data_IF_851469689484
#
_entry.id   IF_851469689484
#
_cell.length_a   1.000
_cell.length_b   1.000
_cell.length_c   1.000
_cell.angle_alpha   90.00
_cell.angle_beta   90.00
_cell.angle_gamma   90.00
#
_symmetry.space_group_name_H-M   'P 1'
#
loop_
_entity.id
_entity.type
_entity.pdbx_description
1 polymer ?
#
# COMPACT_ATOMS: atom_id res chain seq x y z
N UNK A 1 10.31 16.07 4.05
CA UNK A 1 11.05 15.33 3.37
C UNK A 1 10.25 14.46 2.41
N UNK A 2 10.62 14.98 1.09
CA UNK A 2 10.27 14.38 -0.14
C UNK A 2 10.84 12.97 -0.33
N UNK A 3 9.29 12.16 -1.06
CA UNK A 3 9.44 10.99 -1.22
C UNK A 3 10.86 10.54 -1.21
N UNK A 4 11.52 10.69 -2.33
CA UNK A 4 13.11 10.04 -2.40
C UNK A 4 13.82 10.44 -1.52
N UNK A 5 13.79 11.12 -0.72
CA UNK A 5 14.64 11.68 0.38
C UNK A 5 14.12 10.43 1.58
N UNK A 6 13.39 10.13 2.08
CA UNK A 6 12.49 9.05 2.50
C UNK A 6 12.89 7.72 2.18
N UNK A 7 13.05 7.37 0.95
CA UNK A 7 13.37 5.90 0.63
C UNK A 7 15.10 6.15 0.93
N UNK A 8 15.80 7.30 0.73
CA UNK A 8 16.95 6.98 0.81
C UNK A 8 17.27 6.80 2.58
N UNK A 9 16.48 7.75 2.94
CA UNK A 9 16.35 7.45 4.13
C UNK A 9 16.39 6.41 5.41
N UNK A 10 15.23 5.54 4.52
CA UNK A 10 15.15 3.90 4.84
C UNK A 10 15.93 3.31 4.42
N UNK A 11 16.88 3.12 3.21
CA UNK A 11 17.93 2.94 2.99
C UNK A 11 19.25 2.76 3.61
N UNK A 12 19.47 3.95 4.13
CA UNK A 12 20.82 4.32 4.19
C UNK A 12 21.27 4.84 6.01
N UNK A 13 19.77 5.31 7.21
CA UNK A 13 20.25 5.71 8.00
C UNK A 13 20.33 4.76 9.12
N UNK A 14 20.68 4.73 10.04
CA UNK A 14 21.42 3.84 11.14
C UNK A 14 20.23 2.99 12.33
N UNK A 15 20.60 1.74 12.29
CA UNK A 15 19.42 1.87 12.69
C UNK A 15 20.02 1.65 14.73
N UNK A 16 19.00 2.57 15.44
CA UNK A 16 19.50 2.43 16.59
C UNK A 16 18.91 1.60 17.64
N UNK A 17 17.72 1.19 17.17
CA UNK A 17 17.11 -0.10 18.02
C UNK A 17 16.33 -0.63 17.08
N UNK A 18 15.59 -2.08 17.78
CA UNK A 18 14.69 -2.95 17.38
C UNK A 18 13.95 -3.23 18.51
N UNK A 19 12.49 -3.53 18.30
CA UNK A 19 11.47 -4.01 19.24
C UNK A 19 10.65 -5.09 18.18
N UNK A 20 10.36 -6.01 18.52
CA UNK A 20 9.41 -6.89 18.03
C UNK A 20 8.06 -6.56 17.92
N UNK A 21 7.63 -6.63 16.94
CA UNK A 21 5.78 -6.17 16.66
C UNK A 21 5.05 -7.46 16.46
N UNK A 22 4.02 -6.89 17.16
CA UNK A 22 2.55 -7.95 16.94
C UNK A 22 2.60 -8.47 15.43
N UNK A 23 1.44 -9.22 15.25
CA UNK A 23 0.56 -10.10 14.11
C UNK A 23 2.20 -10.94 13.23
N UNK A 24 1.38 -11.71 12.42
CA UNK A 24 1.75 -13.34 11.87
C UNK A 24 3.38 -12.82 11.60
N UNK A 25 4.10 -13.45 11.73
CA UNK A 25 5.83 -13.57 11.21
C UNK A 25 6.29 -12.98 12.36
N UNK A 26 7.72 -12.70 11.52
CA UNK A 26 8.37 -12.27 12.46
C UNK A 26 8.85 -10.47 12.16
N UNK A 27 7.82 -9.65 12.65
CA UNK A 27 7.89 -8.29 12.34
C UNK A 27 8.45 -7.70 13.58
N UNK A 28 9.39 -6.43 12.87
CA UNK A 28 10.10 -5.42 13.88
C UNK A 28 9.59 -3.60 13.59
N UNK A 29 9.55 -2.98 14.74
CA UNK A 29 9.50 -2.06 14.89
C UNK A 29 11.46 -1.01 15.02
N UNK A 30 11.65 -0.70 14.06
CA UNK A 30 13.14 -0.12 13.82
C UNK A 30 13.02 1.08 14.32
N UNK A 31 13.92 1.85 15.25
CA UNK A 31 14.41 3.18 15.42
C UNK A 31 15.80 3.52 14.16
N UNK A 32 15.05 4.45 13.71
CA UNK A 32 16.35 5.37 12.89
C UNK A 32 17.00 6.39 13.04
N UNK A 33 18.02 6.21 12.40
CA UNK A 33 18.74 7.75 12.54
C UNK A 33 19.57 7.88 11.31
N UNK A 34 19.98 9.12 11.08
CA UNK A 34 20.78 9.53 10.20
C UNK A 34 21.73 11.15 10.53
N UNK A 35 21.11 11.07 11.84
CA UNK A 35 22.63 12.47 12.55
C UNK A 35 21.70 13.40 12.55
N UNK A 36 20.53 13.34 11.63
CA UNK A 36 19.51 15.06 11.68
C UNK A 36 17.97 14.97 11.97
N UNK A 37 17.73 14.07 11.74
CA UNK A 37 16.10 13.00 12.01
C UNK A 37 16.31 11.75 12.89
N UNK A 38 15.36 11.60 13.37
CA UNK A 38 14.96 9.89 14.22
C UNK A 38 13.39 9.93 13.49
N UNK A 39 13.58 8.92 13.08
CA UNK A 39 11.93 8.48 12.39
C UNK A 39 11.80 6.37 13.22
N UNK A 40 10.94 6.02 12.97
CA UNK A 40 10.66 4.65 13.10
C UNK A 40 10.29 4.37 11.50
N UNK A 41 10.39 2.85 11.28
CA UNK A 41 10.03 2.11 10.27
C UNK A 41 9.66 0.71 11.02
N UNK A 42 8.59 -0.17 10.33
CA UNK A 42 8.55 -1.54 10.43
C UNK A 42 9.06 -1.87 9.18
N UNK A 43 9.75 -3.35 9.63
CA UNK A 43 10.48 -3.99 9.32
C UNK A 43 9.31 -5.37 9.03
N UNK A 44 9.54 -5.74 8.08
CA UNK A 44 9.07 -7.40 7.32
C UNK A 44 9.69 -8.53 7.13
N UNK A 45 9.59 -9.78 7.38
CA UNK A 45 10.54 -10.71 6.57
C UNK A 45 9.96 -11.62 6.15
N UNK A 46 8.53 -11.96 6.36
CA UNK A 46 7.97 -13.29 5.96
C UNK A 46 7.73 -13.16 4.20
N UNK A 47 8.21 -14.15 3.92
CA UNK A 47 7.93 -14.91 2.33
C UNK A 47 7.60 -15.92 2.44
N UNK A 48 6.61 -15.87 2.55
CA UNK A 48 6.02 -18.05 2.64
C UNK A 48 4.98 -18.07 1.81
N UNK A 49 4.68 -19.06 0.78
CA UNK A 49 3.66 -19.44 -0.01
C UNK A 49 2.63 -20.40 1.11
N UNK A 50 1.58 -19.61 1.34
CA UNK A 50 0.78 -20.62 2.42
C UNK A 50 0.06 -21.74 1.94
N UNK A 51 -0.42 -22.81 2.04
CA UNK A 51 -1.04 -23.70 1.93
C UNK A 51 -2.62 -23.75 1.21
N UNK A 52 -3.30 -22.31 0.85
CA UNK A 52 -4.36 -21.87 0.78
C UNK A 52 -4.30 -20.84 -0.55
N UNK A 53 -3.65 -20.87 -1.13
CA UNK A 53 -3.13 -19.87 -2.86
C UNK A 53 -2.96 -18.60 -1.86
N UNK A 54 -2.74 -18.23 -0.99
CA UNK A 54 -2.42 -16.85 -0.60
C UNK A 54 -1.07 -16.80 -0.27
N UNK A 55 -0.06 -15.99 -1.10
CA UNK A 55 1.27 -15.65 -0.78
C UNK A 55 1.29 -14.63 0.34
N UNK A 56 2.39 -14.87 1.50
CA UNK A 56 2.48 -13.65 2.42
C UNK A 56 3.83 -13.35 2.12
N UNK A 57 4.01 -11.89 1.58
CA UNK A 57 5.07 -11.75 1.31
C UNK A 57 5.47 -10.03 1.31
N UNK A 58 7.09 -10.05 1.74
CA UNK A 58 7.35 -8.60 1.83
C UNK A 58 7.53 -7.66 0.61
N UNK A 59 7.67 -8.35 0.01
CA UNK A 59 7.99 -8.00 -1.94
C UNK A 59 6.80 -7.33 -2.43
N UNK A 60 5.28 -7.66 -1.73
CA UNK A 60 4.45 -7.12 -2.16
C UNK A 60 3.90 -6.06 -1.76
N UNK A 61 4.32 -5.59 -0.59
CA UNK A 61 4.42 -4.33 -0.43
C UNK A 61 5.45 -3.24 -1.06
N UNK A 62 6.43 -3.28 -1.17
CA UNK A 62 7.08 -2.80 -2.09
C UNK A 62 6.37 -3.34 -3.66
N UNK A 63 6.37 -4.03 -3.98
CA UNK A 63 5.45 -3.68 -5.76
C UNK A 63 4.08 -2.78 -5.35
N UNK A 64 3.49 -2.99 -4.54
CA UNK A 64 2.24 -2.25 -3.85
C UNK A 64 3.14 -0.53 -3.93
N UNK A 65 4.01 -0.41 -3.50
CA UNK A 65 4.51 1.07 -3.34
C UNK A 65 4.62 1.92 -4.71
N UNK A 66 5.80 0.97 -5.33
CA UNK A 66 6.18 1.10 -7.01
C UNK A 66 4.81 1.51 -7.85
N UNK A 67 4.23 0.33 -7.41
CA UNK A 67 2.67 0.86 -8.51
C UNK A 67 2.08 2.04 -8.07
N UNK A 68 1.93 2.03 -6.71
CA UNK A 68 1.32 3.63 -6.44
C UNK A 68 2.29 4.74 -6.66
N UNK A 69 3.45 4.75 -6.86
CA UNK A 69 4.47 5.57 -7.67
C UNK A 69 4.44 5.95 -9.46
N UNK A 70 3.98 4.77 -9.74
CA UNK A 70 3.58 4.97 -11.11
C UNK A 70 2.21 5.75 -11.53
N UNK A 71 1.33 5.47 -10.60
CA UNK A 71 -0.12 6.26 -10.39
C UNK A 71 -0.07 7.68 -9.56
N UNK A 72 1.15 7.96 -9.01
CA UNK A 72 0.96 9.18 -8.57
C UNK A 72 0.09 9.66 -6.95
N UNK A 73 -0.30 8.18 -6.60
CA UNK A 73 -1.29 8.45 -5.82
C UNK A 73 -0.87 9.01 -4.45
N UNK A 74 0.55 8.59 -4.30
CA UNK A 74 0.66 8.96 -2.67
C UNK A 74 0.01 8.03 -1.72
N UNK A 75 -0.72 7.13 -1.80
CA UNK A 75 -1.09 6.70 -1.12
C UNK A 75 -0.66 5.49 -0.11
N UNK A 76 0.39 4.78 -1.24
CA UNK A 76 1.33 3.56 -0.14
C UNK A 76 2.26 4.48 0.73
N UNK A 77 2.35 4.28 2.00
CA UNK A 77 3.88 4.73 2.79
C UNK A 77 4.92 4.01 1.95
N UNK A 78 5.99 5.30 2.08
CA UNK A 78 7.63 5.00 1.33
C UNK A 78 7.91 3.75 2.23
N UNK A 79 8.30 2.37 0.97
CA UNK A 79 9.01 1.52 1.97
C UNK A 79 9.90 1.08 0.64
N UNK A 80 10.88 0.08 1.76
CA UNK A 80 12.07 -0.05 0.44
C UNK A 80 12.44 -1.86 0.92
N UNK A 81 13.87 -2.47 0.05
CA UNK A 81 14.02 -3.24 0.66
C UNK A 81 15.27 -3.17 1.46
N UNK A 82 15.38 -3.90 2.69
CA UNK A 82 16.87 -3.47 3.18
C UNK A 82 16.67 -5.13 3.85
N UNK A 83 18.17 -4.77 3.91
CA UNK A 83 18.86 -6.41 5.06
C UNK A 83 19.39 -5.71 5.80
N UNK A 84 18.59 -6.19 7.16
CA UNK A 84 18.98 -6.21 8.60
C UNK A 84 19.64 -7.53 9.12
N UNK A 85 20.53 -7.59 9.87
CA UNK A 85 21.29 -8.95 10.39
C UNK A 85 21.26 -10.22 9.19
N UNK A 86 21.36 -9.56 8.03
CA UNK A 86 21.79 -10.83 6.84
C UNK A 86 20.25 -11.30 6.45
N UNK A 87 19.25 -10.40 7.20
CA UNK A 87 18.18 -11.16 6.50
C UNK A 87 17.19 -10.08 6.06
N UNK A 88 17.19 -10.04 4.59
CA UNK A 88 16.61 -8.64 3.20
C UNK A 88 14.71 -9.28 3.89
N UNK A 89 14.44 -7.96 3.80
CA UNK A 89 12.81 -7.76 3.78
C UNK A 89 12.33 -6.61 3.42
N UNK A 90 11.19 -6.06 4.20
CA UNK A 90 10.47 -4.85 3.84
C UNK A 90 10.84 -3.79 4.99
N UNK A 91 11.47 -2.55 4.74
CA UNK A 91 11.11 -1.56 5.55
C UNK A 91 10.11 -0.62 4.94
N UNK A 92 9.08 -0.23 6.12
CA UNK A 92 8.18 0.66 5.44
C UNK A 92 8.38 1.96 6.69
N UNK A 93 8.10 3.20 6.17
CA UNK A 93 8.23 3.93 7.28
C UNK A 93 7.02 4.50 7.87
N UNK A 94 7.47 4.15 9.48
CA UNK A 94 6.25 4.45 10.51
C UNK A 94 5.56 5.51 10.21
N UNK A 95 3.85 5.71 10.47
CA UNK A 95 3.24 6.88 10.11
C UNK A 95 3.11 7.38 11.46
N UNK A 96 3.93 8.28 12.30
CA UNK A 96 3.68 8.53 13.68
C UNK A 96 2.02 9.83 13.66
N UNK A 97 1.39 9.24 14.47
CA UNK A 97 0.40 10.07 14.93
C UNK A 97 -0.82 9.91 14.32
N UNK A 98 -0.85 9.00 13.42
CA UNK A 98 -1.59 8.21 12.49
C UNK A 98 -2.53 7.64 12.97
N UNK A 99 -4.28 7.77 12.99
CA UNK A 99 -5.56 7.09 13.82
C UNK A 99 -5.71 5.59 12.31
N UNK A 100 -6.08 4.47 12.51
CA UNK A 100 -6.43 3.82 11.86
C UNK A 100 -8.00 4.41 11.80
N UNK A 101 -8.58 3.93 10.82
CA UNK A 101 -9.84 3.76 10.37
C UNK A 101 -11.27 2.98 11.49
N UNK A 102 -10.76 2.46 11.95
CA UNK A 102 -11.54 1.56 12.79
C UNK A 102 -11.60 2.73 14.22
N UNK A 103 -10.59 2.97 14.64
CA UNK A 103 -10.45 4.01 15.86
C UNK A 103 -11.43 5.50 15.60
N UNK A 104 -11.18 5.97 14.44
CA UNK A 104 -11.59 7.30 13.51
C UNK A 104 -13.24 7.01 14.03
N UNK A 105 -13.44 6.11 13.27
CA UNK A 105 -15.06 5.47 13.52
C UNK A 105 -15.64 5.26 14.95
N UNK A 106 -15.15 4.56 15.41
CA UNK A 106 -15.11 4.45 17.14
C UNK A 106 -15.35 5.42 17.63
N UNK A 107 -14.31 6.67 17.38
CA UNK A 107 -14.25 8.06 18.42
C UNK A 107 -15.37 8.78 17.31
N UNK A 108 -16.04 8.74 16.25
CA UNK A 108 -16.67 9.24 15.26
C UNK A 108 -16.23 10.48 15.03
N UNK A 109 -15.31 10.99 14.57
CA UNK A 109 -14.08 11.63 14.22
C UNK A 109 -14.92 12.09 12.64
N UNK A 110 -14.92 12.98 12.72
CA UNK A 110 -15.63 13.72 11.21
C UNK A 110 -14.58 14.32 10.19
N UNK A 111 -14.30 13.98 8.76
CA UNK A 111 -12.95 14.59 8.43
C UNK A 111 -13.43 16.17 8.39
N UNK A 112 -12.54 16.91 8.08
CA UNK A 112 -13.04 17.95 7.93
C UNK A 112 -13.34 18.88 6.50
N UNK A 113 -12.97 17.69 5.60
CA UNK A 113 -13.39 18.06 4.31
C UNK A 113 -13.82 16.04 3.32
N UNK A 114 -15.34 16.27 3.96
CA UNK A 114 -15.49 14.72 3.72
C UNK A 114 -15.33 14.48 2.10
N UNK A 115 -15.44 15.47 1.27
CA UNK A 115 -15.75 14.75 -0.32
C UNK A 115 -14.17 14.35 -0.50
N UNK A 116 -13.31 15.71 -0.06
CA UNK A 116 -11.70 14.91 -0.18
C UNK A 116 -11.44 13.75 0.61
N UNK A 117 -12.09 13.47 1.82
CA UNK A 117 -12.25 12.55 2.17
C UNK A 117 -12.22 11.49 1.54
N UNK A 118 -13.58 11.24 1.35
CA UNK A 118 -14.57 10.29 0.44
C UNK A 118 -13.70 9.61 -1.24
N UNK A 119 -13.31 10.48 -1.68
CA UNK A 119 -12.67 10.32 -2.99
C UNK A 119 -11.17 9.75 -2.69
N UNK A 120 -10.57 10.04 -1.72
CA UNK A 120 -9.75 8.84 -1.08
C UNK A 120 -9.45 7.74 -0.62
N UNK A 121 -10.87 7.73 0.32
CA UNK A 121 -11.26 6.04 0.30
C UNK A 121 -11.71 5.77 -1.07
N UNK A 122 -12.00 6.11 -1.82
CA UNK A 122 -12.37 5.67 -3.59
C UNK A 122 -11.34 5.00 -4.27
N UNK A 123 -10.60 5.96 -3.96
CA UNK A 123 -9.20 5.51 -4.52
C UNK A 123 -8.41 4.41 -4.10
N UNK A 124 -8.51 4.59 -2.90
CA UNK A 124 -8.08 3.65 -1.96
C UNK A 124 -8.93 1.95 -2.33
N UNK A 125 -9.83 2.05 -2.54
CA UNK A 125 -10.66 1.12 -2.94
C UNK A 125 -10.03 0.47 -4.42
N UNK A 126 -10.30 1.47 -4.99
CA UNK A 126 -9.39 1.22 -7.02
C UNK A 126 -8.28 0.56 -6.40
N UNK A 127 -7.38 0.71 -6.28
CA UNK A 127 -5.94 0.16 -5.82
C UNK A 127 -6.21 -1.21 -4.94
N UNK A 128 -7.09 -1.21 -4.13
CA UNK A 128 -7.04 -2.45 -3.73
C UNK A 128 -7.55 -3.55 -4.02
N UNK A 129 -8.31 -3.36 -5.20
CA UNK A 129 -9.02 -4.42 -6.32
C UNK A 129 -7.55 -4.38 -7.02
N UNK A 130 -7.35 -3.12 -7.80
CA UNK A 130 -5.90 -3.41 -8.50
C UNK A 130 -4.88 -4.03 -8.09
N UNK A 131 -4.21 -4.17 -7.18
CA UNK A 131 -3.42 -5.16 -5.99
C UNK A 131 -4.18 -6.46 -5.90
N UNK A 132 -5.14 -6.62 -5.80
CA UNK A 132 -5.89 -7.59 -4.87
C UNK A 132 -5.79 -8.02 -3.78
N UNK A 133 -5.80 -6.96 -3.03
CA UNK A 133 -5.42 -6.50 -1.58
C UNK A 133 -6.56 -6.66 -0.74
N UNK A 134 -7.06 -8.22 -0.05
CA UNK A 134 -7.87 -8.54 0.63
C UNK A 134 -8.09 -7.92 1.65
N UNK A 135 -6.89 -7.28 2.70
CA UNK A 135 -7.16 -6.59 3.67
C UNK A 135 -7.99 -5.50 3.70
N UNK A 136 -8.37 -4.94 2.52
CA UNK A 136 -8.88 -3.40 3.04
C UNK A 136 -10.35 -3.33 2.53
N UNK A 137 -10.84 -4.37 1.46
CA UNK A 137 -12.42 -4.66 0.99
C UNK A 137 -13.11 -5.16 1.99
N UNK A 138 -13.99 -4.27 3.06
CA UNK A 138 -14.95 -4.31 3.82
C UNK A 138 -14.73 -3.65 5.32
N UNK A 139 -15.71 -4.05 6.13
CA UNK A 139 -15.16 -3.45 7.67
C UNK A 139 -14.18 -4.34 8.57
N UNK A 140 -13.71 -5.31 7.61
CA UNK A 140 -13.08 -5.93 8.31
C UNK A 140 -11.61 -5.65 8.83
N UNK A 141 -10.79 -4.68 7.75
CA UNK A 141 -9.63 -4.86 8.20
C UNK A 141 -9.50 -3.04 7.90
N UNK A 142 -10.17 -1.96 8.75
CA UNK A 142 -9.85 -0.89 9.17
C UNK A 142 -8.92 -0.81 9.72
N UNK A 143 -8.44 -1.18 10.52
CA UNK A 143 -6.80 -0.89 11.03
C UNK A 143 -5.85 -1.04 9.87
N UNK A 144 -5.46 -1.70 8.66
CA UNK A 144 -4.59 -1.36 7.64
C UNK A 144 -5.08 0.18 7.09
N UNK A 145 -6.30 0.93 7.57
CA UNK A 145 -6.11 2.44 6.45
C UNK A 145 -5.78 3.23 7.78
N UNK A 146 -4.54 4.05 7.49
CA UNK A 146 -3.98 5.32 8.60
C UNK A 146 -4.81 6.59 7.84
N UNK A 147 -5.09 7.06 8.76
CA UNK A 147 -5.95 8.57 8.71
C UNK A 147 -4.69 9.71 9.61
N UNK A 148 -4.25 10.55 8.83
CA UNK A 148 -3.54 11.69 9.20
C UNK A 148 -4.06 12.89 9.04
N UNK A 149 -4.76 13.27 10.31
CA UNK A 149 -5.40 14.63 10.85
C UNK A 149 -4.53 15.77 10.58
N UNK A 150 -3.61 16.18 9.70
CA UNK A 150 -3.10 17.61 10.37
C UNK A 150 -3.72 19.45 9.79
N UNK A 151 -3.43 19.20 8.15
CA UNK A 151 -3.90 20.27 7.55
C UNK A 151 -4.78 19.63 6.67
N UNK A 152 -4.53 18.42 6.10
CA UNK A 152 -5.48 17.57 4.83
C UNK A 152 -5.58 16.03 5.52
N UNK A 153 -6.75 15.70 5.55
CA UNK A 153 -6.76 14.74 5.94
C UNK A 153 -6.18 13.57 4.74
N UNK A 154 -5.15 13.16 5.63
CA UNK A 154 -4.45 12.08 4.46
C UNK A 154 -4.56 10.84 5.03
N UNK A 155 -5.28 9.81 4.00
CA UNK A 155 -5.37 8.47 3.89
C UNK A 155 -4.27 7.79 3.16
N UNK A 156 -4.01 6.68 4.14
CA UNK A 156 -2.63 5.81 3.90
C UNK A 156 -3.25 4.32 3.78
N UNK A 157 -3.18 3.32 2.89
CA UNK A 157 -3.11 2.32 2.80
C UNK A 157 -1.85 1.23 3.61
N UNK A 158 -2.24 0.64 4.22
CA UNK A 158 -0.84 -0.17 5.03
C UNK A 158 -0.81 -1.71 4.63
N UNK A 159 0.41 -2.55 4.99
CA UNK A 159 -0.22 -4.00 4.48
C UNK A 159 -1.15 -5.05 4.05
N UNK A 160 -0.09 -4.49 2.62
CA UNK A 160 -0.07 -5.24 1.68
C UNK A 160 0.99 -6.40 1.23
N UNK A 161 1.17 -7.33 2.27
CA UNK A 161 2.04 -8.62 1.97
C UNK A 161 1.20 -9.84 1.26
N UNK A 162 -0.46 -9.82 1.53
CA UNK A 162 -1.42 -10.52 1.30
C UNK A 162 -1.87 -10.13 -0.27
N UNK A 163 -1.14 -8.73 -0.86
CA UNK A 163 -1.74 -8.61 -2.16
C UNK A 163 -1.40 -9.53 -3.21
N UNK A 164 -1.44 -9.35 -4.80
CA UNK A 164 -1.38 -9.81 -6.08
C UNK A 164 -1.71 -11.09 -6.19
N UNK A 165 -2.67 -11.45 -5.23
CA UNK A 165 -3.23 -12.68 -5.33
C UNK A 165 -3.67 -12.83 -7.06
N UNK A 166 -3.55 -14.47 -7.88
CA UNK A 166 -3.76 -15.03 -9.29
C UNK A 166 -4.77 -15.01 -8.91
N UNK A 167 -5.60 -14.19 -9.31
CA UNK A 167 -7.58 -14.25 -9.28
C UNK A 167 -7.06 -12.97 -10.57
N UNK A 168 -7.91 -12.87 -11.92
CA UNK A 168 -8.35 -12.33 -12.52
C UNK A 168 -9.42 -11.07 -12.19
N UNK A 169 -10.00 -11.66 -11.29
CA UNK A 169 -11.41 -10.80 -11.16
C UNK A 169 -11.31 -9.49 -9.80
N UNK A 170 -11.97 -9.01 -9.59
CA UNK A 170 -11.59 -8.04 -8.52
C UNK A 170 -12.37 -9.01 -7.11
N UNK A 171 -11.93 -7.55 -6.32
CA UNK A 171 -12.19 -8.38 -4.49
C UNK A 171 -14.07 -8.56 -5.30
N UNK A 172 -14.38 -9.43 -4.35
CA UNK A 172 -16.05 -9.62 -4.37
C UNK A 172 -15.82 -8.90 -2.96
N UNK A 173 -17.19 -8.05 -3.20
CA UNK A 173 -17.80 -7.00 -1.65
C UNK A 173 -16.91 -5.68 -2.12
N UNK A 174 -15.99 -5.81 -3.01
CA UNK A 174 -15.34 -4.72 -3.25
C UNK A 174 -15.51 -3.42 -4.56
N UNK A 175 -16.81 -2.93 -4.25
CA UNK A 175 -17.41 -2.29 -5.29
C UNK A 175 -16.63 -0.90 -5.61
N UNK A 176 -16.14 -0.79 -6.65
CA UNK A 176 -15.84 0.33 -7.51
C UNK A 176 -16.89 1.51 -7.81
N UNK A 177 -16.77 2.42 -6.73
CA UNK A 177 -18.52 3.43 -7.08
C UNK A 177 -17.69 4.60 -7.73
N UNK A 178 -16.38 4.85 -7.38
CA UNK A 178 -15.76 6.35 -7.81
C UNK A 178 -14.40 6.32 -7.85
N UNK A 179 -13.86 7.51 -8.27
CA UNK A 179 -12.48 7.70 -8.55
C UNK A 179 -12.09 8.59 -8.52
N UNK A 180 -11.13 9.33 -8.18
CA UNK A 180 -10.14 10.98 -8.32
C UNK A 180 -10.67 10.70 -10.03
N UNK A 181 -10.50 11.64 -10.65
CA UNK A 181 -10.19 12.26 -12.06
C UNK A 181 -8.80 11.66 -12.36
N UNK A 182 -7.60 12.23 -11.25
CA UNK A 182 -6.81 12.21 -11.37
C UNK A 182 -5.99 10.66 -11.56
N UNK A 183 -6.48 9.93 -10.28
CA UNK A 183 -6.39 8.07 -10.29
C UNK A 183 -6.89 7.69 -12.10
N UNK A 184 -8.30 7.88 -12.00
CA UNK A 184 -8.47 7.76 -13.66
C UNK A 184 -7.69 8.06 -15.01
N UNK A 185 -7.27 8.90 -14.76
CA UNK A 185 -6.40 9.83 -15.69
C UNK A 185 -5.01 8.98 -15.95
N UNK A 186 -4.19 8.34 -14.59
CA UNK A 186 -3.23 7.64 -14.79
C UNK A 186 -3.17 6.72 -15.21
N UNK A 187 -4.20 5.76 -14.42
CA UNK A 187 -4.33 4.54 -14.55
C UNK A 187 -4.77 4.04 -16.21
N UNK A 188 -5.58 4.99 -16.97
CA UNK A 188 -5.56 4.61 -18.56
C UNK A 188 -4.83 5.00 -19.52
N UNK A 189 -3.80 6.16 -18.44
CA UNK A 189 -2.17 6.19 -19.38
C UNK A 189 -0.95 5.72 -18.81
N UNK A 190 -1.16 5.03 -17.75
CA UNK A 190 -0.40 3.70 -17.64
C UNK A 190 0.20 2.84 -17.97
N UNK A 191 1.15 2.60 -19.10
CA UNK A 191 1.32 1.31 -20.28
C UNK A 191 1.69 0.26 -19.28
N UNK A 192 1.34 -0.57 -20.16
CA UNK A 192 1.78 -2.09 -19.20
C UNK A 192 3.02 -2.39 -19.34
N UNK A 193 4.13 -1.91 -20.47
CA UNK A 193 5.36 -2.52 -20.65
C UNK A 193 6.07 -1.90 -18.83
N UNK A 194 5.81 -0.69 -18.84
CA UNK A 194 6.15 0.06 -18.27
C UNK A 194 5.77 -0.69 -16.32
N UNK A 195 4.57 -1.18 -16.31
CA UNK A 195 4.03 -2.11 -15.00
C UNK A 195 4.93 -3.39 -15.20
N UNK A 196 5.29 -3.62 -16.23
CA UNK A 196 6.17 -5.26 -16.45
C UNK A 196 7.53 -4.72 -15.80
N UNK A 197 8.39 -3.93 -16.57
CA UNK A 197 9.40 -3.34 -16.54
C UNK A 197 9.99 -3.08 -15.00
N UNK A 198 8.77 -2.38 -14.00
CA UNK A 198 9.04 -1.54 -12.54
C UNK A 198 8.75 -2.62 -11.47
N UNK A 199 7.78 -3.96 -11.86
CA UNK A 199 7.59 -5.15 -11.16
C UNK A 199 7.83 -5.91 -11.16
N UNK A 200 8.38 -6.84 -12.33
CA UNK A 200 9.21 -7.79 -12.73
C UNK A 200 10.25 -8.61 -11.40
N UNK A 201 10.83 -7.52 -10.56
CA UNK A 201 11.38 -8.22 -9.20
C UNK A 201 11.05 -8.66 -8.25
N UNK A 202 9.53 -8.20 -8.50
CA UNK A 202 8.41 -8.41 -7.03
C UNK A 202 7.50 -9.18 -7.52
N UNK A 203 7.19 -9.71 -8.39
CA UNK A 203 6.13 -10.00 -9.06
C UNK A 203 6.57 -11.36 -9.97
N UNK A 204 5.74 -12.85 -9.85
CA UNK A 204 6.26 -13.43 -11.43
C UNK A 204 5.02 -13.13 -12.15
N UNK A 205 5.17 -13.85 -13.39
CA UNK A 205 4.63 -13.94 -14.52
C UNK A 205 3.00 -14.28 -14.47
N UNK A 206 2.65 -15.12 -13.42
CA UNK A 206 0.83 -15.27 -12.85
C UNK A 206 0.36 -14.27 -12.46
N UNK A 207 0.89 -13.96 -11.37
CA UNK A 207 0.89 -12.56 -10.66
C UNK A 207 0.83 -10.95 -11.51
N UNK A 208 1.62 -10.56 -11.95
CA UNK A 208 1.69 -9.97 -13.19
C UNK A 208 0.83 -9.88 -14.43
N UNK A 209 0.61 -10.92 -14.68
CA UNK A 209 -0.54 -10.89 -15.58
C UNK A 209 -2.14 -11.12 -15.18
N UNK A 210 -2.15 -11.42 -14.41
CA UNK A 210 -3.63 -11.06 -13.16
C UNK A 210 -3.72 -9.54 -12.91
N UNK A 211 -2.67 -8.95 -12.46
CA UNK A 211 -2.63 -7.51 -12.23
C UNK A 211 -3.07 -6.67 -13.20
N UNK A 212 -2.71 -6.89 -14.21
CA UNK A 212 -2.53 -6.31 -15.94
C UNK A 212 -4.30 -6.68 -16.65
N UNK A 213 -4.62 -8.02 -16.09
CA UNK A 213 -6.40 -7.86 -16.33
C UNK A 213 -7.39 -7.66 -15.41
N UNK A 214 -6.93 -7.34 -14.32
CA UNK A 214 -7.44 -6.50 -12.96
C UNK A 214 -7.58 -4.80 -13.43
N UNK A 215 -6.38 -4.34 -14.04
CA UNK A 215 -6.59 -3.14 -14.67
C UNK A 215 -7.31 -2.61 -15.88
N UNK A 216 -7.28 -3.75 -16.70
CA UNK A 216 -8.15 -3.49 -17.88
C UNK A 216 -9.78 -3.42 -17.49
N UNK A 217 -10.16 -4.16 -16.42
CA UNK A 217 -11.49 -4.44 -16.07
C UNK A 217 -11.64 -3.05 -15.42
N UNK A 218 -11.04 -2.61 -14.33
CA UNK A 218 -10.69 -1.45 -13.57
C UNK A 218 -11.36 -0.33 -14.74
N UNK A 219 -10.27 -0.25 -15.64
CA UNK A 219 -10.48 0.95 -16.67
C UNK A 219 -12.33 1.18 -17.28
N UNK A 220 -12.67 -0.41 -17.99
CA UNK A 220 -13.41 -0.06 -18.54
C UNK A 220 -14.73 -0.04 -17.25
N UNK A 221 -15.03 -0.06 -15.96
CA UNK A 221 -16.04 0.30 -15.15
C UNK A 221 -15.57 1.52 -14.66
N UNK A 222 -14.65 2.33 -14.55
CA UNK A 222 -14.27 3.43 -14.50
C UNK A 222 -14.84 4.32 -15.43
N UNK A 223 -14.51 3.97 -16.91
CA UNK A 223 -15.06 4.75 -17.94
C UNK A 223 -16.32 4.69 -18.24
N UNK A 224 -17.55 3.86 -17.41
CA UNK A 224 -19.10 3.37 -17.51
C UNK A 224 -19.33 4.61 -16.33
N UNK A 225 -18.93 4.94 -15.28
CA UNK A 225 -19.04 6.03 -14.08
C UNK A 225 -18.93 7.11 -14.38
N UNK A 226 -18.05 7.51 -15.85
CA UNK A 226 -17.83 9.04 -16.11
C UNK A 226 -18.48 9.24 -17.09
N UNK A 227 -19.31 8.36 -18.08
CA UNK A 227 -20.67 8.47 -18.60
C UNK A 227 -21.46 8.98 -17.92
#
# INVERSE_FOLDING_TARGET
MKQKELENYLKTAKIVSKRRAGGRGENWVISLDDGKISRYGFFKLLNQARPALITDSYRYGIAAYELDKLLDLNIVPPVVEREIEGRKGSLQIFIEGALNESVRRMKKIKPREPDKFKNALEDLIVFENLTYSPSFCGERELDDILIMDKQVWRVWGVDFSEAFAPSPELIPGCEITGCSKKLCQNLIKLDDEVIKAKLKHYLNDEEMSMLLKRKKIIIEKIKKLIE
#
